data_IF_708511344163
#
_entry.id   IF_708511344163
#
_cell.length_a   1.000
_cell.length_b   1.000
_cell.length_c   1.000
_cell.angle_alpha   90.00
_cell.angle_beta   90.00
_cell.angle_gamma   90.00
#
_symmetry.space_group_name_H-M   'P 1'
#
loop_
_entity.id
_entity.type
_entity.pdbx_description
1 polymer ?
#
# COMPACT_ATOMS: atom_id res chain seq x y z
N UNK A 1 36.37 -40.26 -22.51
CA UNK A 1 36.19 -38.59 -23.54
C UNK A 1 35.19 -38.46 -23.59
N UNK A 2 34.27 -37.45 -23.33
CA UNK A 2 33.83 -36.35 -24.27
C UNK A 2 32.12 -36.98 -23.83
N UNK A 3 31.08 -36.46 -22.91
CA UNK A 3 29.90 -36.74 -22.87
C UNK A 3 28.66 -36.54 -21.81
N UNK A 4 29.28 -35.97 -20.55
CA UNK A 4 28.53 -35.42 -19.61
C UNK A 4 28.93 -34.21 -19.09
N UNK A 5 29.00 -33.45 -19.72
CA UNK A 5 29.71 -32.11 -19.17
C UNK A 5 29.23 -30.76 -19.39
N UNK A 6 27.98 -31.06 -19.55
CA UNK A 6 26.99 -29.90 -20.53
C UNK A 6 25.34 -29.78 -20.06
N UNK A 7 25.14 -30.02 -18.84
CA UNK A 7 23.69 -29.90 -18.61
C UNK A 7 23.78 -29.05 -16.81
N UNK A 8 24.97 -28.86 -16.43
CA UNK A 8 24.74 -28.35 -14.89
C UNK A 8 24.81 -26.67 -15.40
N UNK A 9 24.46 -25.79 -16.40
CA UNK A 9 24.85 -24.69 -16.31
C UNK A 9 23.55 -23.96 -16.87
N UNK A 10 22.32 -23.94 -16.37
CA UNK A 10 21.37 -22.67 -17.01
C UNK A 10 20.59 -22.90 -15.72
N UNK A 11 20.40 -21.53 -15.11
CA UNK A 11 19.51 -20.72 -13.93
C UNK A 11 19.22 -20.93 -12.56
N UNK A 12 19.96 -21.01 -11.73
CA UNK A 12 20.05 -19.85 -10.51
C UNK A 12 19.47 -18.56 -11.15
N UNK A 13 18.14 -18.18 -10.83
CA UNK A 13 17.66 -16.77 -10.84
C UNK A 13 16.27 -16.51 -10.82
N UNK A 14 15.85 -17.57 -9.81
CA UNK A 14 14.12 -17.15 -9.30
C UNK A 14 14.27 -16.64 -8.48
N UNK A 15 14.23 -15.22 -8.28
CA UNK A 15 13.11 -13.99 -7.40
C UNK A 15 13.07 -14.38 -6.05
N UNK A 16 14.25 -13.74 -5.05
CA UNK A 16 14.07 -12.98 -3.95
C UNK A 16 13.39 -12.03 -3.70
N UNK A 17 12.13 -11.56 -4.54
CA UNK A 17 11.62 -10.09 -3.79
C UNK A 17 10.24 -11.38 -3.93
N UNK A 18 9.96 -12.34 -4.16
CA UNK A 18 8.70 -12.72 -3.52
C UNK A 18 8.86 -12.98 -2.02
N UNK A 19 9.59 -14.22 -1.37
CA UNK A 19 10.18 -14.33 -0.04
C UNK A 19 10.19 -13.17 0.82
N UNK A 20 10.60 -11.50 0.09
CA UNK A 20 10.86 -10.69 0.80
C UNK A 20 9.54 -10.34 1.44
N UNK A 21 8.68 -9.90 0.63
CA UNK A 21 7.19 -9.50 0.64
C UNK A 21 6.17 -10.64 1.89
N UNK A 22 6.50 -11.66 0.89
CA UNK A 22 6.00 -12.79 2.07
C UNK A 22 6.55 -12.56 3.82
N UNK A 23 7.29 -12.35 3.95
CA UNK A 23 8.24 -12.27 5.19
C UNK A 23 7.79 -10.85 5.42
N UNK A 24 7.27 -9.79 5.34
CA UNK A 24 7.33 -8.79 5.85
C UNK A 24 5.57 -8.26 5.80
N UNK A 25 4.82 -8.85 4.84
CA UNK A 25 3.96 -9.21 5.30
C UNK A 25 3.18 -10.22 7.44
N UNK A 26 4.47 -11.22 7.26
CA UNK A 26 4.89 -12.02 8.14
C UNK A 26 4.76 -11.40 9.88
N UNK A 27 5.88 -9.89 9.55
CA UNK A 27 5.99 -9.22 10.39
C UNK A 27 5.18 -8.08 10.96
N UNK A 28 4.39 -7.85 9.64
CA UNK A 28 3.22 -7.08 10.01
C UNK A 28 1.96 -7.52 10.71
N UNK A 29 1.78 -9.06 10.45
CA UNK A 29 1.31 -10.01 11.33
C UNK A 29 2.27 -9.78 12.68
N UNK A 30 3.11 -10.32 13.15
CA UNK A 30 4.07 -10.58 14.11
C UNK A 30 3.78 -9.24 15.20
N UNK A 31 3.93 -8.14 14.49
CA UNK A 31 3.96 -6.89 15.49
C UNK A 31 2.58 -6.52 15.32
N UNK A 32 1.59 -6.82 14.80
CA UNK A 32 0.52 -6.78 15.73
C UNK A 32 -0.23 -7.21 16.62
N UNK A 33 0.39 -8.84 16.70
CA UNK A 33 -0.09 -9.69 17.38
C UNK A 33 1.00 -9.45 18.62
N UNK A 34 2.41 -8.65 18.90
CA UNK A 34 3.29 -8.57 19.83
C UNK A 34 2.70 -7.14 20.38
N UNK A 35 2.22 -6.04 19.50
CA UNK A 35 1.40 -5.08 20.05
C UNK A 35 0.07 -5.20 21.08
N UNK A 36 -0.70 -6.15 20.38
CA UNK A 36 -2.21 -6.66 21.27
C UNK A 36 -1.28 -7.25 22.63
N UNK A 37 -0.07 -7.86 23.02
CA UNK A 37 0.56 -8.40 24.04
C UNK A 37 1.08 -7.12 25.32
N UNK A 38 1.52 -5.81 24.69
CA UNK A 38 2.25 -5.24 25.12
C UNK A 38 1.02 -4.03 25.74
N UNK A 39 -0.32 -4.01 25.58
CA UNK A 39 -1.01 -3.08 25.59
C UNK A 39 -2.46 -3.18 26.22
N UNK A 40 -2.13 -4.50 27.12
CA UNK A 40 -3.63 -4.59 28.16
C UNK A 40 -3.69 -3.05 29.25
N UNK A 41 -5.47 -2.87 28.85
CA UNK A 41 -6.25 -1.52 29.26
C UNK A 41 -6.03 -0.64 29.32
N UNK A 42 -6.70 -0.98 27.69
CA UNK A 42 -8.03 0.32 27.77
C UNK A 42 -9.18 -0.64 27.35
N UNK A 43 -10.44 -0.47 28.42
CA UNK A 43 -11.25 -1.06 27.97
C UNK A 43 -12.08 0.16 26.75
N UNK A 44 -12.68 -0.68 25.54
CA UNK A 44 -13.43 -0.26 24.81
C UNK A 44 -14.84 -0.45 24.54
N UNK A 45 -15.60 0.48 25.03
CA UNK A 45 -17.25 -0.20 25.02
C UNK A 45 -18.52 -0.09 23.96
N UNK A 46 -17.83 -1.04 23.21
CA UNK A 46 -19.05 -1.21 22.40
C UNK A 46 -19.42 -2.39 21.77
N UNK A 47 -20.85 -2.86 22.34
CA UNK A 47 -20.96 -4.05 22.04
C UNK A 47 -20.21 -4.69 20.97
N UNK A 48 -19.65 -6.30 21.16
CA UNK A 48 -19.11 -6.82 20.08
C UNK A 48 -19.96 -6.82 18.53
N UNK A 49 -19.87 -6.28 17.48
CA UNK A 49 -20.96 -6.43 16.63
C UNK A 49 -19.63 -7.17 15.59
N UNK A 50 -19.23 -8.64 15.79
CA UNK A 50 -19.25 -9.58 15.37
C UNK A 50 -19.97 -10.23 13.86
N UNK A 51 -19.87 -9.82 13.25
CA UNK A 51 -21.16 -9.69 12.08
C UNK A 51 -22.41 -9.00 11.57
N UNK A 52 -22.33 -7.57 12.46
CA UNK A 52 -22.91 -6.66 11.61
C UNK A 52 -23.28 -6.03 10.25
N UNK A 53 -24.48 -5.42 9.58
CA UNK A 53 -24.55 -4.80 8.20
C UNK A 53 -23.07 -3.59 8.03
N UNK A 54 -22.57 -3.37 9.38
CA UNK A 54 -22.33 -2.11 9.47
C UNK A 54 -20.35 -2.58 9.52
N UNK A 55 -20.32 -3.32 9.94
CA UNK A 55 -18.98 -4.15 10.42
C UNK A 55 -18.43 -5.01 8.53
N UNK A 56 -18.97 -5.54 8.24
CA UNK A 56 -19.38 -6.04 7.02
C UNK A 56 -19.16 -4.94 5.55
N UNK A 57 -20.03 -3.33 5.89
CA UNK A 57 -19.63 -2.11 5.05
C UNK A 57 -18.35 -1.67 5.28
N UNK A 58 -17.60 -1.67 6.57
CA UNK A 58 -16.74 -1.32 7.01
C UNK A 58 -15.59 -2.20 6.33
N UNK A 59 -15.53 -3.32 6.57
CA UNK A 59 -15.09 -4.36 5.88
C UNK A 59 -14.51 -3.88 4.41
N UNK A 60 -15.96 -3.80 3.56
CA UNK A 60 -15.74 -3.94 2.45
C UNK A 60 -15.20 -2.60 1.99
N UNK A 61 -15.29 -1.20 2.61
CA UNK A 61 -14.85 0.07 2.28
C UNK A 61 -13.27 -0.64 2.29
N UNK A 62 -12.69 -0.86 3.44
CA UNK A 62 -11.20 -0.92 4.20
C UNK A 62 -10.89 -2.03 3.04
N UNK A 63 -11.00 -2.94 2.64
CA UNK A 63 -10.74 -3.87 1.54
C UNK A 63 -10.55 -3.17 0.21
N UNK A 64 -11.82 -2.69 -0.21
CA UNK A 64 -11.19 -1.13 -1.53
C UNK A 64 -9.82 -0.45 -1.37
N UNK A 65 -10.04 0.25 -0.26
CA UNK A 65 -9.15 0.67 0.18
C UNK A 65 -7.72 0.17 -0.18
N UNK A 66 -7.53 -0.99 0.78
CA UNK A 66 -6.31 -1.73 0.69
C UNK A 66 -6.13 -1.84 -0.48
N UNK A 67 -6.80 -2.55 -1.20
CA UNK A 67 -6.94 -3.45 -2.73
C UNK A 67 -6.33 -1.90 -3.84
N UNK A 68 -7.10 -0.41 -3.49
CA UNK A 68 -6.63 0.49 -4.48
C UNK A 68 -5.24 0.89 -4.43
N UNK A 69 -4.34 1.24 -2.51
CA UNK A 69 -3.88 2.26 -2.47
C UNK A 69 -2.70 0.95 -2.11
N UNK A 70 -2.24 -0.23 -1.64
CA UNK A 70 -1.03 -1.16 -1.97
C UNK A 70 -1.17 -1.71 -3.13
N UNK A 71 -2.06 -0.68 -4.48
CA UNK A 71 -2.14 -1.70 -5.80
C UNK A 71 -0.93 -0.23 -6.02
N UNK A 72 -0.53 0.84 -5.94
CA UNK A 72 0.53 1.21 -6.62
C UNK A 72 1.45 1.49 -5.79
N UNK A 73 2.59 1.29 -4.89
CA UNK A 73 3.55 -0.02 -4.68
C UNK A 73 4.06 -0.83 -5.24
N UNK A 74 2.98 -2.00 -4.84
CA UNK A 74 2.57 -3.07 -5.49
C UNK A 74 3.81 -3.41 -6.73
N UNK A 75 2.48 -2.06 -7.51
CA UNK A 75 2.86 -2.29 -9.55
C UNK A 75 4.28 -0.53 -9.71
N UNK A 76 4.77 -0.71 -8.80
CA UNK A 76 5.90 0.29 -8.78
C UNK A 76 7.06 0.05 -9.73
N UNK A 77 7.47 -0.98 -9.23
CA UNK A 77 8.04 -1.94 -10.32
C UNK A 77 8.33 -2.32 -12.06
N UNK A 78 6.97 -1.63 -12.11
CA UNK A 78 6.63 -1.41 -13.73
C UNK A 78 6.62 -0.06 -14.23
N UNK A 79 6.70 1.26 -13.44
CA UNK A 79 6.97 2.20 -13.05
C UNK A 79 8.58 2.62 -13.38
N UNK A 80 9.03 2.09 -12.85
CA UNK A 80 10.38 2.07 -12.81
C UNK A 80 11.08 1.56 -13.88
N UNK A 81 10.50 0.41 -14.05
CA UNK A 81 11.21 -0.12 -15.73
C UNK A 81 10.79 0.83 -16.49
N UNK A 82 9.79 1.28 -16.83
CA UNK A 82 9.15 2.46 -17.77
C UNK A 82 10.15 3.37 -17.64
N UNK A 83 10.51 4.30 -16.60
CA UNK A 83 11.65 5.46 -15.98
C UNK A 83 12.31 5.48 -16.68
N UNK A 84 13.23 4.04 -16.64
CA UNK A 84 14.25 3.93 -16.91
C UNK A 84 14.81 3.99 -18.41
N UNK A 85 13.56 3.69 -19.28
CA UNK A 85 13.35 3.88 -20.59
C UNK A 85 13.07 5.01 -21.32
N UNK A 86 12.68 6.13 -20.36
CA UNK A 86 12.78 7.87 -20.54
C UNK A 86 13.83 7.79 -20.39
N UNK A 87 14.79 9.17 -21.58
CA UNK A 87 15.96 9.50 -21.66
C UNK A 87 16.20 10.58 -20.44
N UNK A 88 15.12 11.27 -20.74
CA UNK A 88 15.21 12.19 -19.07
C UNK A 88 15.63 11.77 -17.95
N UNK A 89 15.35 10.31 -17.37
CA UNK A 89 15.26 9.40 -16.24
C UNK A 89 16.04 8.53 -16.74
N UNK A 90 16.38 8.01 -18.08
CA UNK A 90 17.30 6.60 -18.23
C UNK A 90 18.96 7.27 -17.53
N UNK A 91 19.33 6.29 -17.21
CA UNK A 91 20.41 6.19 -16.05
C UNK A 91 20.99 6.77 -14.87
N UNK A 92 19.83 6.87 -13.76
CA UNK A 92 19.55 7.50 -12.94
C UNK A 92 19.40 6.14 -11.64
N UNK A 93 20.33 6.14 -10.81
CA UNK A 93 20.38 4.88 -9.59
C UNK A 93 19.10 5.07 -8.65
N UNK A 94 18.67 6.13 -8.56
CA UNK A 94 17.98 6.62 -7.81
C UNK A 94 16.28 6.51 -7.95
N UNK A 95 15.69 5.80 -9.43
CA UNK A 95 14.31 5.53 -9.10
C UNK A 95 13.96 4.28 -8.45
N UNK A 96 14.20 3.23 -8.39
CA UNK A 96 13.67 2.55 -7.45
C UNK A 96 13.78 2.74 -5.96
N UNK A 97 14.28 4.65 -5.70
CA UNK A 97 14.37 4.63 -4.35
C UNK A 97 12.80 5.50 -3.88
N UNK A 98 12.43 6.06 -4.97
CA UNK A 98 10.64 6.57 -4.85
C UNK A 98 10.00 5.62 -4.35
N UNK A 99 9.48 4.23 -4.53
CA UNK A 99 9.15 2.96 -4.06
C UNK A 99 9.49 2.71 -2.85
N UNK A 100 10.69 2.98 -2.43
CA UNK A 100 11.59 2.42 -1.11
C UNK A 100 10.87 3.64 0.02
N UNK A 101 11.14 4.84 -0.44
CA UNK A 101 10.64 5.62 0.31
C UNK A 101 9.12 5.68 0.63
N UNK A 102 8.29 5.64 -0.43
CA UNK A 102 6.98 5.30 -0.01
C UNK A 102 6.56 4.21 0.63
N UNK A 103 6.25 3.24 0.36
CA UNK A 103 6.28 1.20 1.73
C UNK A 103 7.45 1.85 2.81
N UNK A 104 8.58 2.46 2.58
CA UNK A 104 9.72 2.94 3.59
C UNK A 104 9.14 3.96 5.11
N UNK A 105 8.51 4.60 4.56
CA UNK A 105 7.93 5.61 4.99
C UNK A 105 6.68 5.45 6.12
N UNK A 106 5.57 4.44 5.31
CA UNK A 106 4.22 3.66 5.90
C UNK A 106 4.54 2.99 6.81
N UNK A 107 5.90 2.00 6.55
CA UNK A 107 6.10 1.06 7.56
C UNK A 107 6.99 2.07 8.83
N UNK A 108 8.30 2.95 8.77
CA UNK A 108 8.64 3.35 9.62
C UNK A 108 8.11 4.64 10.41
N UNK A 109 6.55 4.98 10.35
CA UNK A 109 5.73 5.94 10.38
C UNK A 109 5.05 5.07 11.74
N UNK A 110 4.70 3.69 11.38
CA UNK A 110 3.74 2.95 12.17
C UNK A 110 4.44 3.38 14.02
N UNK A 111 5.52 3.11 14.05
CA UNK A 111 5.39 3.15 16.20
C UNK A 111 5.24 4.85 16.25
N UNK A 112 5.25 5.86 15.22
CA UNK A 112 4.88 7.37 15.70
C UNK A 112 3.37 7.24 15.61
N UNK A 113 2.81 6.76 14.63
CA UNK A 113 1.23 7.31 14.22
C UNK A 113 0.87 6.42 15.39
N UNK A 114 0.77 5.07 15.46
CA UNK A 114 -0.41 4.42 16.78
C UNK A 114 -0.35 4.76 17.72
N UNK A 115 0.60 5.19 18.87
CA UNK A 115 0.38 5.74 19.96
C UNK A 115 -0.15 7.25 19.48
N UNK A 116 -0.16 7.91 18.60
CA UNK A 116 -1.18 8.99 18.64
C UNK A 116 -2.30 8.96 18.47
N UNK A 117 -2.49 7.72 17.91
CA UNK A 117 -3.87 7.21 17.56
C UNK A 117 -5.02 6.89 18.65
N UNK A 118 -3.71 5.79 19.66
CA UNK A 118 -4.82 5.04 20.83
C UNK A 118 -4.79 6.31 21.67
N UNK A 119 -4.01 7.46 21.41
CA UNK A 119 -3.96 8.94 22.82
C UNK A 119 -5.23 9.71 22.50
N UNK A 120 -5.66 9.50 20.61
CA UNK A 120 -6.82 10.79 20.42
C UNK A 120 -7.50 9.87 19.15
N UNK A 121 -8.30 9.04 19.71
CA UNK A 121 -9.29 8.02 19.12
C UNK A 121 -10.58 9.03 18.25
N UNK A 122 -11.00 10.05 18.35
CA UNK A 122 -11.53 11.01 17.50
C UNK A 122 -10.77 11.72 16.77
N UNK A 123 -9.73 11.69 16.44
CA UNK A 123 -9.09 11.95 15.52
C UNK A 123 -8.96 11.04 14.67
N UNK A 124 -9.83 9.78 14.33
CA UNK A 124 -9.83 8.71 13.88
C UNK A 124 -10.04 8.85 11.94
N UNK A 125 -11.93 9.49 12.18
CA UNK A 125 -12.15 9.93 10.75
C UNK A 125 -11.74 10.96 10.20
N UNK A 126 -11.03 12.10 11.06
CA UNK A 126 -10.54 13.74 10.23
C UNK A 126 -9.08 12.99 9.35
N UNK A 127 -8.30 12.03 10.01
CA UNK A 127 -6.81 11.80 9.70
C UNK A 127 -7.53 11.03 8.33
N UNK A 128 -8.13 10.25 8.40
CA UNK A 128 -8.75 9.74 7.31
C UNK A 128 -9.26 10.73 5.74
N UNK A 129 -9.84 11.65 6.30
CA UNK A 129 -10.86 12.51 5.18
C UNK A 129 -9.27 13.67 4.98
N UNK A 130 -8.11 13.70 5.63
CA UNK A 130 -7.01 14.17 5.23
C UNK A 130 -6.13 13.55 4.45
N UNK A 131 -6.13 12.29 5.10
CA UNK A 131 -4.90 11.69 4.48
C UNK A 131 -5.10 11.02 2.58
N UNK A 132 -6.61 10.21 2.86
CA UNK A 132 -6.82 10.07 1.56
C UNK A 132 -6.31 11.00 0.41
N UNK A 133 -7.08 12.59 0.32
CA UNK A 133 -7.02 13.75 -0.73
C UNK A 133 -5.55 13.58 -0.70
N UNK A 134 -4.41 14.08 0.06
CA UNK A 134 -2.93 13.98 0.11
C UNK A 134 -2.47 12.67 -0.71
N UNK A 135 -3.14 11.38 -0.56
CA UNK A 135 -2.15 10.46 -1.31
C UNK A 135 -2.91 10.86 -3.02
N UNK A 136 -4.05 11.36 -3.17
CA UNK A 136 -4.68 11.45 -4.54
C UNK A 136 -3.85 12.98 -5.09
N UNK A 137 -3.54 13.87 -4.14
CA UNK A 137 -3.13 15.43 -4.98
C UNK A 137 -1.35 14.82 -4.99
N UNK A 138 -0.43 13.83 -3.91
CA UNK A 138 0.81 13.52 -4.46
C UNK A 138 0.93 12.41 -5.72
N UNK A 139 -0.26 11.78 -6.12
CA UNK A 139 -0.38 11.36 -7.59
C UNK A 139 -0.44 11.89 -8.70
N UNK A 140 -0.95 13.20 -8.40
CA UNK A 140 -1.33 14.53 -9.45
C UNK A 140 -0.97 15.35 -9.49
N UNK A 141 0.14 15.40 -8.40
CA UNK A 141 1.83 16.30 -8.36
C UNK A 141 2.66 15.08 -8.88
N UNK A 142 2.78 13.88 -8.60
CA UNK A 142 3.62 13.21 -9.31
C UNK A 142 3.34 13.08 -10.84
N UNK A 143 2.38 13.39 -11.55
CA UNK A 143 1.65 13.74 -13.09
C UNK A 143 2.40 15.04 -13.71
N UNK A 144 2.37 15.85 -12.87
CA UNK A 144 3.45 16.96 -13.46
C UNK A 144 5.11 17.05 -13.23
N UNK A 145 5.12 16.08 -12.62
CA UNK A 145 6.79 15.64 -12.12
C UNK A 145 7.76 15.64 -13.50
N UNK A 146 8.57 16.78 -13.86
CA UNK A 146 9.39 17.02 -14.75
C UNK A 146 11.17 16.30 -14.39
N UNK A 147 11.28 16.61 -12.86
CA UNK A 147 12.76 15.84 -12.79
C UNK A 147 12.49 14.62 -11.43
N UNK A 148 13.66 13.21 -11.66
CA UNK A 148 13.58 12.54 -10.54
C UNK A 148 13.56 13.20 -8.58
N UNK A 149 13.52 14.11 -8.94
CA UNK A 149 13.56 14.28 -7.37
C UNK A 149 12.42 15.29 -7.37
N UNK A 150 11.64 15.60 -7.85
CA UNK A 150 10.22 15.98 -7.61
C UNK A 150 9.15 14.75 -7.55
N UNK A 151 9.89 13.68 -8.89
CA UNK A 151 8.88 12.63 -8.50
C UNK A 151 9.19 11.67 -6.51
N UNK A 152 10.25 11.75 -6.65
CA UNK A 152 10.74 11.26 -5.51
C UNK A 152 9.87 11.81 -4.10
N UNK A 153 9.55 13.49 -3.92
CA UNK A 153 9.52 13.98 -3.04
C UNK A 153 7.48 14.06 -2.99
N UNK A 154 6.92 13.79 -4.36
CA UNK A 154 5.68 13.99 -4.55
C UNK A 154 5.12 12.09 -4.21
N UNK A 155 5.61 11.06 -5.59
CA UNK A 155 5.18 9.38 -5.47
C UNK A 155 5.94 8.64 -4.10
N UNK A 156 7.29 9.21 -3.84
CA UNK A 156 7.84 8.72 -2.69
C UNK A 156 7.45 9.26 -0.88
N UNK A 157 7.77 10.43 -0.64
CA UNK A 157 7.43 11.15 0.41
C UNK A 157 6.31 11.55 0.62
N UNK A 158 5.48 12.28 -0.05
CA UNK A 158 3.80 12.82 0.10
C UNK A 158 3.07 11.53 0.16
N UNK A 159 3.27 10.64 -0.61
CA UNK A 159 2.41 9.37 -1.17
C UNK A 159 2.55 8.70 0.31
N UNK A 160 3.58 8.08 0.57
CA UNK A 160 4.07 7.55 1.74
C UNK A 160 3.72 8.25 3.33
N UNK A 161 3.51 9.69 3.17
CA UNK A 161 3.02 10.28 4.28
C UNK A 161 1.50 10.24 4.35
N UNK A 162 0.85 11.00 3.39
CA UNK A 162 -0.67 10.45 3.46
C UNK A 162 -1.01 8.81 3.77
N UNK A 163 -0.39 7.81 2.66
CA UNK A 163 -0.61 6.41 3.03
C UNK A 163 -0.62 6.15 4.71
N UNK A 164 1.01 6.83 5.45
CA UNK A 164 0.74 6.49 6.66
C UNK A 164 -0.38 7.30 7.69
N UNK A 165 -0.51 8.27 7.40
CA UNK A 165 -1.61 8.98 7.95
C UNK A 165 -3.20 8.36 7.70
N UNK A 166 -3.44 7.97 6.65
CA UNK A 166 -4.38 7.05 6.17
C UNK A 166 -4.92 5.60 6.90
N UNK A 167 -3.27 4.73 6.19
CA UNK A 167 -3.82 3.32 6.71
C UNK A 167 -4.22 2.94 8.29
N UNK A 168 -3.35 3.51 9.16
CA UNK A 168 -3.39 2.77 10.37
C UNK A 168 -4.78 2.99 10.84
N UNK A 169 -5.84 4.44 10.93
CA UNK A 169 -6.79 4.45 11.62
C UNK A 169 -7.77 3.42 10.46
N UNK A 170 -7.59 2.78 9.82
CA UNK A 170 -8.33 1.78 8.67
C UNK A 170 -8.26 0.51 9.95
N UNK A 171 -6.91 0.12 9.71
CA UNK A 171 -6.62 -0.57 10.49
C UNK A 171 -7.14 -1.03 11.89
N UNK A 172 -6.74 -0.38 12.53
CA UNK A 172 -7.63 0.19 13.79
C UNK A 172 -9.15 -0.20 14.20
N UNK A 173 -9.50 0.76 12.80
CA UNK A 173 -11.38 0.83 13.11
C UNK A 173 -11.66 -0.99 12.49
N UNK A 174 -11.09 -1.54 11.87
CA UNK A 174 -11.33 -2.94 11.55
C UNK A 174 -11.07 -3.95 13.03
N UNK A 175 -10.22 -3.27 13.54
CA UNK A 175 -9.51 -4.57 15.05
C UNK A 175 -11.15 -4.12 15.92
N UNK A 176 -11.39 -2.59 16.06
CA UNK A 176 -12.27 -2.48 16.74
C UNK A 176 -13.92 -2.83 16.55
N UNK A 177 -14.12 -3.18 15.10
CA UNK A 177 -15.37 -4.02 14.54
C UNK A 177 -15.43 -5.52 14.95
N UNK A 178 -13.91 -6.00 14.79
CA UNK A 178 -13.50 -7.51 14.27
C UNK A 178 -12.95 -8.05 15.41
N UNK A 179 -13.69 -8.39 16.84
CA UNK A 179 -12.74 -8.66 18.12
C UNK A 179 -12.36 -10.54 17.74
N UNK A 180 -13.33 -11.15 18.06
CA UNK A 180 -13.65 -12.40 17.57
C UNK A 180 -13.22 -13.31 16.21
N UNK A 181 -13.34 -12.35 15.44
CA UNK A 181 -13.00 -12.96 14.08
C UNK A 181 -12.34 -11.92 13.04
N UNK A 182 -11.01 -11.16 14.11
CA UNK A 182 -10.32 -10.85 13.48
C UNK A 182 -9.46 -11.52 12.29
N UNK A 183 -9.04 -12.42 12.78
CA UNK A 183 -8.20 -13.37 11.42
C UNK A 183 -8.87 -13.26 10.23
N UNK A 184 -10.00 -13.06 10.04
CA UNK A 184 -11.11 -13.28 9.14
C UNK A 184 -10.76 -11.71 8.17
N UNK A 185 -11.10 -10.96 8.90
CA UNK A 185 -11.12 -9.56 8.50
C UNK A 185 -9.57 -8.95 7.72
N UNK A 186 -8.73 -9.52 8.93
CA UNK A 186 -7.29 -9.46 8.14
C UNK A 186 -7.05 -10.54 6.86
N UNK A 187 -7.53 -11.24 6.79
CA UNK A 187 -7.42 -12.65 6.05
C UNK A 187 -8.23 -11.92 4.45
N UNK A 188 -8.77 -10.88 4.65
CA UNK A 188 -10.05 -10.44 3.20
C UNK A 188 -9.42 -9.70 2.93
N UNK A 189 -8.66 -8.46 3.78
CA UNK A 189 -7.51 -7.43 3.59
C UNK A 189 -6.32 -7.91 2.64
N UNK A 190 -5.39 -8.74 3.47
CA UNK A 190 -4.34 -9.47 2.50
C UNK A 190 -4.88 -10.16 1.60
N UNK A 191 -6.08 -10.29 0.75
CA UNK A 191 -6.12 -11.28 0.03
C UNK A 191 -6.74 -10.06 -1.41
N UNK A 192 -7.05 -9.32 -0.73
CA UNK A 192 -6.94 -7.49 -1.35
C UNK A 192 -5.62 -7.57 -2.20
N UNK A 193 -4.72 -7.06 -1.09
CA UNK A 193 -3.48 -6.88 -1.65
C UNK A 193 -2.87 -7.61 -2.65
N UNK A 194 -3.48 -9.01 -2.24
CA UNK A 194 -2.94 -10.09 -3.28
C UNK A 194 -3.83 -10.46 -4.78
N UNK A 195 -4.92 -9.63 -4.77
CA UNK A 195 -5.26 -9.57 -6.07
C UNK A 195 -4.76 -7.87 -6.65
N UNK A 196 -4.80 -7.18 -5.82
CA UNK A 196 -4.46 -5.97 -6.61
C UNK A 196 -3.19 -6.10 -6.75
N UNK A 197 -1.91 -6.85 -5.73
CA UNK A 197 -0.27 -7.08 -6.98
C UNK A 197 -0.39 -7.77 -7.78
N UNK A 198 -1.50 -8.49 -8.23
CA UNK A 198 -1.41 -9.47 -9.63
C UNK A 198 -2.01 -8.74 -10.76
N UNK A 199 -3.07 -7.86 -10.60
CA UNK A 199 -4.00 -7.00 -11.92
C UNK A 199 -3.48 -5.48 -12.01
N UNK A 200 -2.94 -5.20 -10.97
CA UNK A 200 -2.81 -3.67 -11.27
C UNK A 200 -1.23 -3.79 -11.86
N UNK A 201 -0.27 -4.42 -12.16
CA UNK A 201 0.74 -4.09 -12.58
C UNK A 201 0.53 -4.41 -14.39
N UNK A 202 -0.37 -5.20 -14.46
CA UNK A 202 -1.01 -5.56 -15.92
C UNK A 202 -1.48 -4.09 -16.76
N UNK A 203 -2.35 -3.51 -15.62
CA UNK A 203 -3.40 -2.38 -16.08
C UNK A 203 -2.40 -1.30 -16.19
N UNK A 204 -1.28 -0.96 -15.35
CA UNK A 204 -0.44 -0.18 -15.52
C UNK A 204 0.71 -0.16 -16.49
N UNK A 205 0.72 -1.80 -16.69
CA UNK A 205 1.70 -1.71 -18.09
C UNK A 205 0.96 -1.59 -19.48
N UNK A 206 0.30 -1.65 -19.26
CA UNK A 206 -0.88 -1.77 -20.60
C UNK A 206 -1.22 -0.11 -20.46
N UNK A 207 -1.57 0.67 -19.65
CA UNK A 207 -1.97 2.65 -19.63
C UNK A 207 -0.50 3.03 -19.95
N UNK A 208 0.38 2.82 -19.61
CA UNK A 208 1.89 3.12 -20.11
C UNK A 208 2.48 3.07 -21.01
N UNK A 209 1.67 1.86 -21.42
CA UNK A 209 2.83 1.57 -22.93
C UNK A 209 2.10 2.59 -23.87
N UNK A 210 0.50 2.77 -23.86
CA UNK A 210 -0.24 3.40 -24.54
C UNK A 210 -0.54 5.58 -24.44
N UNK A 211 -0.28 6.01 -23.01
CA UNK A 211 -0.67 7.11 -22.83
C UNK A 211 0.52 8.03 -21.91
N UNK A 212 1.12 7.03 -21.94
CA UNK A 212 2.65 7.45 -20.67
C UNK A 212 2.63 7.50 -19.28
N UNK A 213 3.38 8.21 -18.24
CA UNK A 213 3.50 7.98 -17.32
C UNK A 213 2.49 9.09 -16.62
N UNK A 214 2.77 10.06 -16.96
CA UNK A 214 1.54 11.52 -16.61
C UNK A 214 0.05 11.08 -16.39
N UNK A 215 0.09 10.08 -17.67
CA UNK A 215 -1.67 10.25 -17.90
C UNK A 215 -1.99 8.86 -16.97
N UNK A 216 -1.11 7.66 -16.89
CA UNK A 216 -1.12 7.03 -15.99
C UNK A 216 -1.47 6.75 -14.22
N UNK A 217 -0.67 7.93 -14.15
CA UNK A 217 -0.54 8.36 -12.76
C UNK A 217 -2.22 9.10 -12.18
N UNK A 218 -2.59 10.40 -13.58
CA UNK A 218 -3.59 10.80 -13.40
C UNK A 218 -4.91 9.87 -13.31
N UNK A 219 -4.87 8.46 -14.63
CA UNK A 219 -5.82 7.38 -13.88
C UNK A 219 -5.77 6.70 -13.14
N UNK A 220 -4.96 6.35 -11.84
CA UNK A 220 -4.99 5.79 -11.14
C UNK A 220 -5.15 6.81 -9.87
N UNK A 221 -5.16 7.89 -9.73
CA UNK A 221 -5.39 9.32 -9.26
C UNK A 221 -7.28 9.49 -9.37
N UNK A 222 -7.89 9.09 -10.29
CA UNK A 222 -8.87 8.98 -11.03
C UNK A 222 -9.73 7.94 -10.04
N UNK A 223 -9.20 6.45 -10.72
CA UNK A 223 -9.40 5.36 -9.80
C UNK A 223 -10.17 5.29 -8.88
N UNK A 224 -8.70 6.01 -7.68
CA UNK A 224 -8.88 5.96 -6.13
C UNK A 224 -9.89 7.19 -6.28
N UNK A 225 -10.22 8.33 -6.56
CA UNK A 225 -11.57 9.05 -6.21
C UNK A 225 -12.29 8.17 -6.49
N UNK A 226 -13.18 7.52 -7.54
CA UNK A 226 -14.10 6.89 -7.60
C UNK A 226 -14.27 5.37 -7.30
N UNK A 227 -13.53 5.20 -7.29
CA UNK A 227 -13.71 3.84 -6.20
C UNK A 227 -14.01 4.01 -4.68
N UNK A 228 -13.20 4.50 -4.35
CA UNK A 228 -13.09 5.36 -2.55
C UNK A 228 -13.96 6.38 -2.21
N UNK A 229 -14.71 7.29 -3.06
CA UNK A 229 -15.32 8.57 -3.29
C UNK A 229 -16.63 8.05 -2.82
N UNK A 230 -17.55 6.98 -2.99
CA UNK A 230 -18.91 6.07 -2.53
C UNK A 230 -18.85 5.61 -1.41
N UNK A 231 -17.43 5.05 -1.06
CA UNK A 231 -17.45 4.49 0.33
C UNK A 231 -16.66 5.52 1.50
N UNK A 232 -16.91 6.62 1.64
CA UNK A 232 -16.59 7.92 2.59
C UNK A 232 -17.88 7.97 3.07
N UNK A 233 -17.88 7.39 4.30
CA UNK A 233 -19.26 8.03 4.69
C UNK A 233 -19.64 9.34 5.61
#
# INVERSE_FOLDING_TARGET
MGSVELAEHRRAADTPAAAATSAVAEAEIRDDILLDDAGDRVEQHLPPVDGGIAAWRLLWAAFMFEACLWGFPLSYGVFQQYYSTIPEFAGNRYIGVVGTIASGLGYLGAPVVMPLIQRKQQWLRPMIWIGWPVCILSLVAGSFATTLEVLILTQGAAYGLGFLIFYYPILHMVSEYWVARRGMAYGILCGASGISGTVMPFVVQALLARYGYATTLRAVAVALVVLTGPMIP
#
